data_IF_430390947466
#
_entry.id   IF_430390947466
#
_cell.length_a   1.000
_cell.length_b   1.000
_cell.length_c   1.000
_cell.angle_alpha   90.00
_cell.angle_beta   90.00
_cell.angle_gamma   90.00
#
_symmetry.space_group_name_H-M   'P 1'
#
loop_
_entity.id
_entity.type
_entity.pdbx_description
1 polymer ?
#
# COMPACT_ATOMS: atom_id res chain seq x y z
N UNK A 1 15.38 12.68 27.67
CA UNK A 1 16.05 11.24 27.43
C UNK A 1 15.59 10.90 25.73
N UNK A 2 16.42 10.55 24.83
CA UNK A 2 16.55 9.69 23.89
C UNK A 2 15.03 8.47 23.31
N UNK A 3 13.78 8.54 22.88
CA UNK A 3 13.55 7.39 22.60
C UNK A 3 13.02 6.97 21.66
N UNK A 4 13.28 5.89 20.95
CA UNK A 4 13.50 4.92 19.83
C UNK A 4 12.17 4.89 19.73
N UNK A 5 12.00 5.47 18.54
CA UNK A 5 10.70 4.97 18.42
C UNK A 5 10.88 3.88 17.14
N UNK A 6 9.58 2.29 16.99
CA UNK A 6 9.81 1.67 15.81
C UNK A 6 8.51 2.14 15.58
N UNK A 7 8.55 2.02 14.49
CA UNK A 7 7.77 2.38 13.16
C UNK A 7 6.82 0.92 12.86
N UNK A 8 6.05 0.72 12.87
CA UNK A 8 5.24 -0.98 12.46
C UNK A 8 4.73 -0.48 10.31
N UNK A 9 5.09 -1.08 9.50
CA UNK A 9 5.03 -1.35 8.34
C UNK A 9 4.58 -2.75 7.88
N UNK A 10 3.24 -2.66 7.26
CA UNK A 10 2.34 -3.57 7.21
C UNK A 10 2.06 -3.89 5.88
N UNK A 11 1.97 -5.45 5.34
CA UNK A 11 2.24 -5.47 3.89
C UNK A 11 1.18 -6.79 3.77
N UNK A 12 0.56 -7.14 4.84
CA UNK A 12 -0.29 -8.40 5.20
C UNK A 12 -1.18 -7.90 3.65
N UNK A 13 -2.06 -6.68 3.31
CA UNK A 13 -3.05 -6.09 2.56
C UNK A 13 -2.35 -6.44 1.39
N UNK A 14 -0.91 -6.61 0.68
CA UNK A 14 -0.24 -5.83 -0.83
C UNK A 14 0.30 -7.56 -0.78
N UNK A 15 1.47 -7.41 -0.17
CA UNK A 15 2.65 -9.06 -0.63
C UNK A 15 1.94 -10.03 0.39
N UNK A 16 0.82 -9.87 1.54
CA UNK A 16 0.40 -11.02 2.03
C UNK A 16 -0.73 -11.62 1.22
N UNK A 17 -1.41 -10.96 -0.25
CA UNK A 17 -2.09 -11.41 -0.40
C UNK A 17 -1.29 -12.23 -2.10
N UNK A 18 -0.15 -12.07 -1.78
CA UNK A 18 0.61 -12.41 -3.56
C UNK A 18 1.06 -14.16 -3.28
N UNK A 19 0.69 -14.42 -2.21
CA UNK A 19 0.89 -15.71 -1.75
C UNK A 19 -0.41 -16.97 -2.29
N UNK A 20 0.10 -17.66 -2.87
CA UNK A 20 -1.11 -18.45 -3.55
C UNK A 20 -1.89 -18.83 -2.54
N UNK A 21 -3.58 -18.87 -2.79
CA UNK A 21 -4.02 -19.38 -2.04
C UNK A 21 -4.51 -18.43 -0.94
N UNK A 22 -4.15 -17.26 -1.10
CA UNK A 22 -4.55 -16.30 0.52
C UNK A 22 -5.14 -14.65 -0.34
N UNK A 23 -5.70 -14.72 -1.38
CA UNK A 23 -6.36 -13.81 -1.88
C UNK A 23 -7.87 -13.39 -1.32
N UNK A 24 -7.48 -12.23 -1.22
CA UNK A 24 -8.80 -11.55 0.10
C UNK A 24 -9.38 -10.83 -0.94
N UNK A 25 -10.94 -10.84 -0.95
CA UNK A 25 -11.69 -9.88 -1.57
C UNK A 25 -12.06 -8.63 -1.04
N UNK A 26 -12.65 -7.34 -1.09
CA UNK A 26 -12.46 -6.12 -0.99
C UNK A 26 -13.10 -6.07 0.70
N UNK A 27 -14.00 -6.83 0.89
CA UNK A 27 -14.53 -7.05 2.21
C UNK A 27 -13.85 -7.49 3.31
N UNK A 28 -12.71 -8.48 3.29
CA UNK A 28 -12.00 -9.05 4.20
C UNK A 28 -11.09 -8.08 4.03
N UNK A 29 -10.44 -7.26 3.27
CA UNK A 29 -9.48 -6.57 2.77
C UNK A 29 -9.52 -5.43 4.37
N UNK A 30 -11.41 -4.94 3.87
CA UNK A 30 -11.40 -3.75 4.94
C UNK A 30 -11.95 -4.38 6.64
N UNK A 31 -11.79 -5.42 6.95
CA UNK A 31 -12.36 -5.89 7.82
C UNK A 31 -10.61 -5.93 8.69
N UNK A 32 -9.54 -6.77 8.03
CA UNK A 32 -7.76 -6.51 8.19
C UNK A 32 -7.26 -5.66 8.63
N UNK A 33 -7.51 -4.39 7.65
CA UNK A 33 -7.24 -3.02 7.48
C UNK A 33 -7.91 -2.05 8.93
N UNK A 34 -8.78 -2.41 9.13
CA UNK A 34 -9.79 -2.13 10.30
C UNK A 34 -8.92 -2.58 12.06
N UNK A 35 -8.27 -3.81 11.27
CA UNK A 35 -7.65 -4.22 13.39
C UNK A 35 -6.60 -4.03 12.99
N UNK A 36 -5.67 -3.82 11.86
CA UNK A 36 -4.32 -3.18 11.88
C UNK A 36 -4.02 -2.01 12.50
N UNK A 37 -5.27 -0.91 11.74
CA UNK A 37 -5.38 0.79 12.19
C UNK A 37 -5.53 0.33 14.02
N UNK A 38 -6.21 -0.33 14.58
CA UNK A 38 -6.74 -0.21 15.63
C UNK A 38 -5.52 -0.84 16.50
N UNK A 39 -5.23 -2.01 16.34
CA UNK A 39 -3.51 -2.17 16.68
C UNK A 39 -2.90 -1.42 16.50
N UNK A 40 -2.57 -0.21 16.24
CA UNK A 40 -1.80 0.61 16.09
C UNK A 40 -0.20 0.51 15.46
N UNK A 41 -0.50 -0.09 14.12
CA UNK A 41 0.26 -0.39 13.22
C UNK A 41 0.41 1.15 12.68
N UNK A 42 2.06 1.26 11.99
CA UNK A 42 2.24 2.52 11.77
C UNK A 42 1.81 3.28 10.42
N UNK A 43 1.90 1.86 9.51
CA UNK A 43 1.40 2.26 7.73
C UNK A 43 0.83 0.92 8.00
N UNK A 44 0.12 0.92 6.88
CA UNK A 44 -0.65 0.22 6.08
C UNK A 44 -0.60 0.13 4.51
N UNK A 45 0.39 -0.96 4.35
CA UNK A 45 0.47 -1.26 2.71
C UNK A 45 -1.05 -1.34 2.18
N UNK A 46 -1.73 -0.89 1.47
CA UNK A 46 -3.23 -1.45 1.12
C UNK A 46 -3.14 -2.03 -0.24
N UNK A 47 -2.42 -1.94 -1.24
CA UNK A 47 -2.41 -2.47 -2.18
C UNK A 47 -1.55 -1.61 -3.10
N UNK A 48 -1.22 -2.44 -4.66
CA UNK A 48 -0.71 -1.77 -5.64
C UNK A 48 -2.16 -1.36 -6.43
N UNK A 49 -2.09 -0.01 -6.51
CA UNK A 49 -3.71 0.11 -7.10
C UNK A 49 -3.43 0.54 -9.08
N UNK A 50 -2.52 0.28 -9.13
CA UNK A 50 -2.43 0.15 -10.99
C UNK A 50 -2.28 -1.04 -11.30
N UNK A 51 -2.37 -1.82 -10.48
CA UNK A 51 -2.47 -3.53 -10.94
C UNK A 51 -3.72 -3.81 -11.87
N UNK A 52 -5.10 -3.20 -10.80
CA UNK A 52 -5.95 -4.08 -11.26
C UNK A 52 -7.25 -2.76 -10.91
N UNK A 53 -8.21 -2.75 -11.51
CA UNK A 53 -9.01 -1.92 -11.57
C UNK A 53 -10.11 -2.42 -9.80
N UNK A 54 -9.66 -3.78 -9.21
CA UNK A 54 -9.91 -4.19 -7.92
C UNK A 54 -9.68 -3.36 -6.91
N UNK A 55 -7.93 -3.83 -7.33
CA UNK A 55 -6.72 -3.43 -6.56
C UNK A 55 -6.70 -1.84 -5.84
N UNK A 56 -7.39 -0.83 -7.09
CA UNK A 56 -7.48 0.50 -7.14
C UNK A 56 -9.13 0.55 -6.39
N UNK A 57 -9.81 -0.03 -6.32
CA UNK A 57 -11.02 0.00 -5.79
C UNK A 57 -10.74 -0.44 -4.29
N UNK A 58 -9.55 -1.63 -4.07
CA UNK A 58 -9.34 -1.67 -2.51
C UNK A 58 -9.12 -0.44 -1.87
N UNK A 59 -7.67 0.25 -2.48
CA UNK A 59 -7.30 0.98 -1.74
C UNK A 59 -8.12 2.51 -1.37
N UNK A 60 -8.92 2.59 -2.54
CA UNK A 60 -9.97 3.91 -2.36
C UNK A 60 -10.46 3.06 -0.86
N UNK A 61 -11.48 2.08 -0.75
CA UNK A 61 -11.95 1.76 0.46
C UNK A 61 -11.18 1.86 1.96
N UNK A 62 -10.01 1.37 1.64
CA UNK A 62 -9.14 1.47 2.50
C UNK A 62 -8.95 2.72 3.18
N UNK A 63 -8.72 3.57 2.19
CA UNK A 63 -8.02 5.05 2.17
C UNK A 63 -9.62 5.18 2.95
N UNK A 64 -10.55 5.15 3.02
CA UNK A 64 -11.73 5.99 3.83
C UNK A 64 -12.05 5.35 4.88
N UNK A 65 -11.41 4.47 5.12
CA UNK A 65 -12.12 3.94 6.85
C UNK A 65 -10.76 4.19 7.79
N UNK A 66 -9.86 4.22 7.25
CA UNK A 66 -8.63 3.75 8.43
C UNK A 66 -8.18 5.45 8.81
N UNK A 67 -8.16 5.65 9.68
CA UNK A 67 -8.10 6.91 10.52
C UNK A 67 -6.82 7.35 11.08
N UNK A 68 -5.73 6.20 11.55
CA UNK A 68 -4.95 6.78 12.45
C UNK A 68 -3.64 6.26 11.59
N UNK A 69 -3.53 4.95 11.47
CA UNK A 69 -2.35 4.69 10.42
C UNK A 69 -1.97 5.57 8.96
N UNK A 70 -1.03 5.70 8.77
CA UNK A 70 -0.72 5.84 7.31
C UNK A 70 -1.16 4.75 6.09
N UNK A 71 -2.04 5.11 5.00
CA UNK A 71 -2.21 3.89 4.08
C UNK A 71 -1.17 4.55 3.00
N UNK A 72 -1.09 3.49 2.65
CA UNK A 72 0.39 3.40 1.35
C UNK A 72 0.21 2.45 0.38
N UNK A 73 0.62 3.17 -0.54
CA UNK A 73 0.09 2.34 -1.99
C UNK A 73 1.48 2.22 -3.25
N UNK A 74 1.46 0.81 -3.09
CA UNK A 74 2.83 0.57 -3.92
C UNK A 74 2.56 1.42 -5.08
N UNK A 75 4.01 1.79 -5.75
CA UNK A 75 3.90 2.13 -7.14
C UNK A 75 5.34 1.90 -8.43
N UNK A 76 5.52 2.08 -9.27
CA UNK A 76 6.29 1.42 -10.08
C UNK A 76 6.75 3.16 -10.17
N UNK A 77 8.28 3.55 -10.66
CA UNK A 77 8.68 4.87 -10.56
C UNK A 77 8.53 5.30 -11.88
N UNK A 78 6.58 5.40 -12.42
CA UNK A 78 5.96 5.56 -13.32
C UNK A 78 4.91 6.71 -13.22
N UNK A 79 5.54 8.11 -13.83
CA UNK A 79 4.11 8.81 -13.54
C UNK A 79 3.15 8.84 -13.89
N UNK A 80 2.36 7.57 -14.71
CA UNK A 80 1.28 7.32 -14.46
C UNK A 80 0.88 6.23 -13.51
N UNK A 81 1.44 5.82 -12.65
CA UNK A 81 1.39 4.51 -11.96
C UNK A 81 1.63 5.75 -10.55
N UNK A 82 2.36 7.12 -10.26
CA UNK A 82 2.19 7.25 -9.65
C UNK A 82 0.76 8.81 -8.92
N UNK A 83 0.78 8.83 -10.23
CA UNK A 83 -0.95 9.40 -10.53
C UNK A 83 -1.64 8.90 -10.23
N UNK A 84 -2.00 6.95 -10.47
CA UNK A 84 -3.14 6.51 -10.24
C UNK A 84 -3.28 6.16 -8.62
N UNK A 85 -2.06 5.76 -7.91
CA UNK A 85 -2.05 6.04 -6.81
C UNK A 85 -2.55 7.18 -5.70
N UNK A 86 -1.75 7.93 -6.40
CA UNK A 86 -2.20 9.44 -5.42
C UNK A 86 -3.47 9.51 -5.78
N UNK A 87 -4.37 9.37 -6.58
CA UNK A 87 -6.00 9.28 -6.80
C UNK A 87 -6.85 8.15 -5.83
N UNK A 88 -6.23 6.67 -5.55
CA UNK A 88 -6.53 6.12 -5.02
C UNK A 88 -6.70 6.19 -3.76
N UNK A 89 -5.57 6.78 -3.14
CA UNK A 89 -5.39 7.62 -1.76
C UNK A 89 -5.40 8.76 -1.49
N UNK A 90 -6.59 9.58 -2.21
CA UNK A 90 -7.03 10.63 -2.59
C UNK A 90 -8.01 10.98 -0.67
N UNK A 91 -8.54 10.27 -0.34
CA UNK A 91 -9.14 10.24 0.62
C UNK A 91 -8.59 10.37 1.99
N UNK A 92 -6.99 9.40 1.86
CA UNK A 92 -6.52 8.54 3.01
C UNK A 92 -6.23 10.12 3.80
N UNK A 93 -6.09 10.30 5.30
CA UNK A 93 -6.25 10.93 6.19
C UNK A 93 -4.66 11.10 6.31
N UNK A 94 -3.61 10.33 6.10
CA UNK A 94 -2.68 9.97 5.75
C UNK A 94 -1.76 8.92 4.77
N UNK A 95 -1.89 9.74 3.41
CA UNK A 95 -1.52 8.97 2.42
C UNK A 95 -0.25 8.88 1.71
N UNK A 96 0.60 7.85 1.47
CA UNK A 96 2.09 8.02 1.38
C UNK A 96 1.83 6.79 -0.02
N UNK A 97 2.84 6.79 -0.76
CA UNK A 97 3.35 6.02 -1.80
C UNK A 97 4.20 5.51 -1.97
N UNK A 98 4.61 4.73 -2.10
CA UNK A 98 5.73 3.92 -1.41
C UNK A 98 6.35 3.23 -3.04
N UNK A 99 7.77 3.97 -3.61
CA UNK A 99 8.42 3.13 -5.06
C UNK A 99 8.67 2.00 -5.18
N UNK A 100 8.41 1.19 -6.21
CA UNK A 100 8.97 -0.12 -5.87
C UNK A 100 10.50 0.01 -7.02
N UNK A 101 11.57 0.12 -6.53
CA UNK A 101 12.75 -0.37 -6.95
C UNK A 101 12.80 -1.08 -8.07
N UNK A 102 12.30 -2.56 -8.15
CA UNK A 102 12.76 -3.39 -8.30
C UNK A 102 12.38 -3.41 -9.48
N UNK A 103 11.42 -2.69 -10.59
CA UNK A 103 11.07 -2.59 -11.32
C UNK A 103 11.52 -1.87 -12.09
N UNK A 104 12.68 -0.90 -11.29
CA UNK A 104 12.95 -0.13 -12.58
C UNK A 104 14.67 -0.77 -12.46
N UNK A 105 15.22 -1.30 -11.50
CA UNK A 105 16.28 -2.33 -12.07
C UNK A 105 16.46 -3.47 -12.67
N UNK A 106 15.85 -3.85 -13.69
CA UNK A 106 15.28 -4.60 -14.17
C UNK A 106 17.07 -5.56 -14.36
N UNK A 107 17.29 -6.08 -14.34
CA UNK A 107 18.87 -7.00 -14.28
C UNK A 107 19.01 -6.45 -16.26
N UNK A 108 18.65 -6.78 -16.89
CA UNK A 108 18.85 -6.56 -18.18
C UNK A 108 19.16 -5.49 -18.24
N UNK A 109 19.39 -4.77 -17.87
CA UNK A 109 19.47 -3.68 -18.21
C UNK A 109 19.97 -2.43 -17.24
N UNK A 110 21.05 -2.25 -17.53
CA UNK A 110 21.82 -1.47 -16.50
C UNK A 110 21.29 -0.46 -15.86
N UNK A 111 21.35 0.44 -14.55
CA UNK A 111 20.95 1.32 -14.38
C UNK A 111 21.27 2.08 -14.80
N UNK A 112 22.13 2.44 -15.77
CA UNK A 112 22.74 3.60 -16.22
C UNK A 112 22.55 4.40 -16.09
N UNK A 113 21.84 4.64 -15.15
CA UNK A 113 21.00 6.02 -15.00
C UNK A 113 21.31 7.13 -14.62
#
# INVERSE_FOLDING_TARGET
MAKEFVKIFDTTLRDGEQVPGCKLNTSQKLIIAKRLDKLGVDVIEAGFPVSSPGDFKSVVEISNIVENATVCGLTRAVKNDIEVAANALKTAKRPRIHLSLIHISEPTRPMNI
#
